data_IF_165665759988
#
_entry.id   IF_165665759988
#
_cell.length_a   1.000
_cell.length_b   1.000
_cell.length_c   1.000
_cell.angle_alpha   90.00
_cell.angle_beta   90.00
_cell.angle_gamma   90.00
#
_symmetry.space_group_name_H-M   'P 1'
#
loop_
_entity.id
_entity.type
_entity.pdbx_description
1 polymer ?
#
# COMPACT_ATOMS: atom_id res chain seq x y z
N UNK A 1 -4.07 2.89 18.50
CA UNK A 1 -4.94 3.01 17.95
C UNK A 1 -4.97 4.32 18.03
N UNK A 2 -4.47 5.54 16.57
CA UNK A 2 -4.38 6.94 16.48
C UNK A 2 -5.75 7.59 16.15
N UNK A 3 -6.37 8.18 17.10
CA UNK A 3 -7.38 8.71 16.58
C UNK A 3 -7.04 10.49 15.60
N UNK A 4 -7.38 11.08 14.69
CA UNK A 4 -6.48 12.02 14.15
C UNK A 4 -7.73 12.70 13.59
N UNK A 5 -7.63 14.33 13.54
CA UNK A 5 -8.61 15.21 13.47
C UNK A 5 -8.04 16.40 12.47
N UNK A 6 -7.75 16.81 11.89
CA UNK A 6 -7.50 18.05 10.88
C UNK A 6 -8.39 18.58 10.52
N UNK A 7 -8.04 19.80 10.21
CA UNK A 7 -8.83 21.39 9.87
C UNK A 7 -7.39 22.06 8.67
N UNK A 8 -7.39 21.98 6.92
CA UNK A 8 -7.04 22.28 5.69
C UNK A 8 -6.77 23.78 5.54
N UNK A 9 -6.51 24.51 5.85
CA UNK A 9 -6.73 25.63 5.03
C UNK A 9 -5.87 26.05 3.74
N UNK A 10 -6.27 25.49 2.58
CA UNK A 10 -5.31 25.71 1.28
C UNK A 10 -4.96 27.44 0.80
N UNK A 11 -3.90 27.95 0.65
CA UNK A 11 -3.29 29.24 0.77
C UNK A 11 -3.49 29.59 -0.59
N UNK A 12 -3.19 28.40 -1.56
CA UNK A 12 -3.42 28.28 -3.50
C UNK A 12 -4.61 26.94 -3.41
N UNK A 13 -4.59 27.07 -4.98
CA UNK A 13 -5.03 25.92 -5.85
C UNK A 13 -4.31 24.76 -5.20
N UNK A 14 -5.07 23.24 -4.75
CA UNK A 14 -4.02 22.47 -4.77
C UNK A 14 -4.77 21.38 -6.20
N UNK A 15 -3.96 21.25 -6.85
CA UNK A 15 -4.56 20.32 -8.35
C UNK A 15 -4.77 18.65 -7.48
N UNK A 16 -3.76 18.61 -7.03
CA UNK A 16 -4.18 17.00 -6.34
C UNK A 16 -4.19 16.89 -4.51
N UNK A 17 -4.65 16.19 -4.06
CA UNK A 17 -4.73 16.73 -1.99
C UNK A 17 -4.95 15.14 -2.02
N UNK A 18 -3.91 14.67 -1.36
CA UNK A 18 -3.47 13.80 -0.73
C UNK A 18 -4.32 13.22 1.05
N UNK A 19 -5.20 12.73 1.55
CA UNK A 19 -5.84 12.95 2.88
C UNK A 19 -5.47 11.44 3.47
N UNK A 20 -4.89 11.37 4.50
CA UNK A 20 -4.48 10.23 5.16
C UNK A 20 -3.53 9.34 4.50
N UNK A 21 -2.23 10.00 4.12
CA UNK A 21 -1.64 9.49 3.37
C UNK A 21 -0.58 8.36 3.88
N UNK A 22 -0.32 7.33 3.52
CA UNK A 22 0.58 6.01 3.87
C UNK A 22 1.72 5.89 3.10
N UNK A 23 2.78 5.65 3.67
CA UNK A 23 3.91 5.25 2.84
C UNK A 23 4.79 3.94 3.57
N UNK A 24 4.85 3.11 2.77
CA UNK A 24 6.10 1.91 2.68
C UNK A 24 6.32 1.63 1.60
N UNK A 25 7.83 0.28 1.90
CA UNK A 25 8.58 -0.26 1.28
C UNK A 25 8.35 -1.50 0.33
N UNK A 26 8.62 -1.89 -0.56
CA UNK A 26 8.47 -2.93 -1.42
C UNK A 26 9.61 -2.97 -2.39
N UNK A 27 10.52 -4.32 -2.36
CA UNK A 27 11.60 -4.42 -3.01
C UNK A 27 11.06 -5.69 -3.55
N UNK A 28 11.01 -7.01 -3.17
CA UNK A 28 10.45 -8.37 -3.78
C UNK A 28 9.64 -9.47 -2.77
N UNK A 29 9.13 -9.97 -3.18
CA UNK A 29 7.93 -11.08 -2.25
C UNK A 29 7.79 -12.27 -3.19
N UNK A 30 7.09 -13.34 -3.16
CA UNK A 30 7.22 -14.59 -3.61
C UNK A 30 6.50 -14.25 -5.03
N UNK A 31 5.50 -13.24 -5.10
CA UNK A 31 4.90 -12.98 -6.36
C UNK A 31 5.74 -12.05 -7.33
N UNK A 32 6.81 -12.27 -7.23
CA UNK A 32 7.86 -11.45 -8.06
C UNK A 32 8.28 -12.37 -8.99
N UNK A 33 8.65 -12.49 -10.11
CA UNK A 33 9.42 -13.21 -10.98
C UNK A 33 11.26 -13.15 -11.25
N UNK A 34 11.52 -12.00 -10.48
CA UNK A 34 12.99 -11.97 -10.60
C UNK A 34 13.99 -12.35 -9.41
N UNK A 35 14.77 -12.73 -9.54
CA UNK A 35 15.69 -13.68 -8.83
C UNK A 35 16.28 -12.38 -8.31
N UNK A 36 16.21 -12.09 -7.08
CA UNK A 36 17.85 -11.21 -6.79
C UNK A 36 18.66 -12.15 -6.00
N UNK A 37 19.36 -13.25 -5.72
CA UNK A 37 20.06 -13.52 -5.36
C UNK A 37 20.26 -13.44 -3.77
N UNK A 38 19.21 -13.11 -3.06
CA UNK A 38 19.48 -12.67 -1.85
C UNK A 38 19.00 -14.42 -1.20
N UNK A 39 19.12 -14.27 0.32
CA UNK A 39 19.05 -15.84 0.94
C UNK A 39 17.19 -15.19 1.73
N UNK A 40 17.30 -14.25 1.92
CA UNK A 40 15.65 -13.67 2.01
C UNK A 40 14.90 -14.03 1.19
N UNK A 41 13.79 -14.99 0.94
CA UNK A 41 12.67 -15.35 0.24
C UNK A 41 11.43 -14.10 0.02
N UNK A 42 11.64 -12.86 0.50
CA UNK A 42 10.94 -11.68 0.65
C UNK A 42 11.43 -10.38 1.29
N UNK A 43 11.52 -9.42 0.84
CA UNK A 43 11.87 -8.34 1.35
C UNK A 43 10.74 -6.91 1.27
N UNK A 44 10.05 -6.35 2.27
CA UNK A 44 9.04 -5.32 2.11
C UNK A 44 8.21 -4.75 3.59
N UNK A 45 8.36 -3.92 3.86
CA UNK A 45 6.94 -3.20 4.93
C UNK A 45 6.03 -3.86 4.98
N UNK A 46 5.14 -4.15 3.53
CA UNK A 46 3.89 -4.31 3.31
C UNK A 46 3.38 -5.43 1.64
N UNK A 47 2.58 -6.20 2.12
CA UNK A 47 2.57 -6.64 0.85
C UNK A 47 1.62 -6.35 0.14
N UNK A 48 0.47 -5.58 -0.03
CA UNK A 48 -0.42 -4.64 -0.58
C UNK A 48 -1.34 -3.81 -0.27
N UNK A 49 -2.15 -3.31 -0.64
CA UNK A 49 -3.19 -1.74 -0.50
C UNK A 49 -4.61 -3.17 -0.46
N UNK A 50 -5.07 -2.68 0.61
CA UNK A 50 -6.82 -3.21 1.15
C UNK A 50 -7.23 -1.87 0.64
N UNK A 51 -8.52 -2.31 0.36
CA UNK A 51 -9.41 -1.16 0.31
C UNK A 51 -11.06 -1.83 0.53
N UNK A 52 -11.67 -1.07 1.39
CA UNK A 52 -13.01 -1.45 1.81
C UNK A 52 -14.17 -0.44 1.04
N UNK A 53 -14.58 -0.86 -0.14
CA UNK A 53 -15.26 0.63 -1.15
C UNK A 53 -16.77 0.91 -0.23
N UNK A 54 -16.92 1.17 -1.27
CA UNK A 54 -18.58 2.25 -0.37
C UNK A 54 -20.02 0.52 -1.03
N UNK A 55 -19.51 0.13 -2.11
CA UNK A 55 -20.62 -1.12 -2.13
C UNK A 55 -20.32 -2.11 -0.93
N UNK A 56 -19.37 -1.87 -0.25
CA UNK A 56 -18.84 -3.25 0.83
C UNK A 56 -17.59 -4.28 0.28
N UNK A 57 -17.32 -4.57 -0.81
CA UNK A 57 -16.26 -5.04 -1.47
C UNK A 57 -15.06 -4.96 -0.96
N UNK A 58 -14.21 -5.95 -0.71
CA UNK A 58 -12.60 -5.92 -0.26
C UNK A 58 -11.66 -6.13 -1.41
N UNK A 59 -11.52 -5.00 -2.01
CA UNK A 59 -10.27 -5.34 -3.00
C UNK A 59 -8.95 -5.25 -2.04
N UNK A 60 -7.79 -6.42 -2.63
CA UNK A 60 -6.61 -6.57 -2.42
C UNK A 60 -5.90 -6.07 -3.48
N UNK A 61 -5.06 -5.29 -3.93
CA UNK A 61 -4.06 -4.77 -4.53
C UNK A 61 -2.64 -5.42 -3.99
N UNK A 62 -2.04 -6.27 -4.71
CA UNK A 62 -0.35 -6.54 -4.24
C UNK A 62 0.49 -5.55 -4.94
N UNK A 63 1.23 -5.20 -3.77
CA UNK A 63 2.39 -4.64 -3.93
C UNK A 63 3.30 -4.70 -5.01
N UNK A 64 3.98 -4.46 -5.99
CA UNK A 64 4.82 -4.60 -7.07
C UNK A 64 6.13 -2.98 -7.19
N UNK A 65 7.14 -3.92 -7.36
CA UNK A 65 8.84 -2.69 -7.59
C UNK A 65 8.44 -2.92 -8.84
N UNK A 66 8.38 -1.93 -9.92
CA UNK A 66 8.26 -1.67 -11.93
C UNK A 66 9.32 -1.04 -11.58
N UNK A 67 10.15 -1.29 -12.63
CA UNK A 67 11.31 -0.76 -13.09
C UNK A 67 10.82 1.04 -13.18
N UNK A 68 9.83 1.38 -13.87
CA UNK A 68 9.15 2.95 -13.86
C UNK A 68 8.38 3.15 -12.98
N UNK A 69 7.80 4.36 -12.71
CA UNK A 69 6.80 4.91 -11.68
C UNK A 69 5.68 4.37 -12.20
N UNK A 70 4.58 3.61 -11.41
CA UNK A 70 3.24 3.67 -12.08
C UNK A 70 2.50 4.09 -10.74
N UNK A 71 1.54 4.73 -10.91
CA UNK A 71 -0.11 5.13 -10.76
C UNK A 71 -1.10 4.32 -10.90
N UNK A 72 -1.37 3.75 -9.58
CA UNK A 72 -2.88 2.83 -10.03
C UNK A 72 -3.69 3.85 -9.67
N UNK A 73 -5.22 4.15 -9.48
CA UNK A 73 -6.21 4.80 -9.05
C UNK A 73 -7.33 3.69 -8.84
N UNK A 74 -7.99 4.00 -7.88
CA UNK A 74 -9.34 3.02 -7.49
C UNK A 74 -10.78 4.18 -7.48
N UNK A 75 -11.39 4.17 -8.29
CA UNK A 75 -12.56 4.89 -8.48
C UNK A 75 -13.57 4.63 -7.16
N UNK A 76 -13.78 5.70 -5.78
CA UNK A 76 -14.73 5.33 -5.13
C UNK A 76 -15.39 6.56 -4.83
N UNK A 77 -16.74 6.14 -4.63
CA UNK A 77 -17.42 7.65 -3.99
C UNK A 77 -17.23 7.58 -2.24
N UNK A 78 -17.38 7.00 -1.78
CA UNK A 78 -16.86 6.87 -0.17
C UNK A 78 -16.83 5.53 0.21
N UNK A 79 -15.51 5.55 0.25
CA UNK A 79 -14.63 4.60 0.83
C UNK A 79 -14.71 4.25 2.14
N UNK A 80 -15.07 3.17 2.69
CA UNK A 80 -15.26 2.77 3.97
C UNK A 80 -13.84 2.72 4.92
N UNK A 81 -12.73 2.18 4.19
CA UNK A 81 -11.22 2.16 4.77
C UNK A 81 -10.13 1.46 3.49
N UNK A 82 -9.10 1.89 3.78
CA UNK A 82 -7.67 1.19 3.03
C UNK A 82 -6.73 1.84 4.18
N UNK A 83 -5.93 0.72 3.49
CA UNK A 83 -4.51 0.59 4.59
C UNK A 83 -3.42 -0.31 3.57
N UNK A 84 -2.16 0.22 3.96
CA UNK A 84 -0.60 -0.46 3.23
C UNK A 84 -1.27 -1.93 4.54
N UNK A 85 -1.25 -3.43 3.93
CA UNK A 85 -0.90 -4.15 5.17
C UNK A 85 0.30 -5.45 4.65
N UNK A 86 0.86 -5.89 5.75
CA UNK A 86 1.51 -6.91 5.46
C UNK A 86 0.80 -8.04 6.41
N UNK A 87 0.49 -9.02 5.25
CA UNK A 87 -0.81 -10.02 5.61
C UNK A 87 0.32 -11.27 6.13
N UNK A 88 1.55 -11.61 5.28
CA UNK A 88 2.53 -12.66 5.90
C UNK A 88 3.26 -12.02 6.78
N UNK A 89 3.60 -12.95 7.65
CA UNK A 89 4.34 -12.25 8.99
C UNK A 89 5.40 -13.72 9.38
N UNK A 90 5.27 -15.10 8.73
CA UNK A 90 5.98 -16.17 8.93
C UNK A 90 7.46 -15.98 8.57
N UNK A 91 8.28 -16.27 10.48
CA UNK A 91 9.68 -15.47 9.69
C UNK A 91 10.58 -15.62 9.02
N UNK A 92 10.34 -17.30 8.46
CA UNK A 92 11.41 -17.94 7.69
C UNK A 92 10.75 -17.44 5.98
N UNK A 93 9.76 -16.58 5.77
CA UNK A 93 9.69 -15.52 4.70
C UNK A 93 10.46 -14.74 4.93
N UNK A 94 10.63 -13.74 5.44
CA UNK A 94 11.89 -12.61 5.73
C UNK A 94 13.19 -13.19 6.59
N UNK A 95 13.92 -13.85 7.08
CA UNK A 95 14.37 -13.90 7.68
C UNK A 95 15.39 -12.99 8.70
N UNK A 96 14.58 -12.18 9.05
CA UNK A 96 15.10 -10.93 9.61
C UNK A 96 13.90 -10.29 10.94
#
# INVERSE_FOLDING_TARGET
MLDVRCTLFPRRAIPKLGVAPLTSMFFYAENDRRDFGDYRPELHDSDGLLIHSDTGEWLWRPLRNPRQVEVSQFADRQVRGFGLMQRDRIFEHYQD
#
